data_IF_415782607905
#
_entry.id   IF_415782607905
#
_cell.length_a   1.000
_cell.length_b   1.000
_cell.length_c   1.000
_cell.angle_alpha   90.00
_cell.angle_beta   90.00
_cell.angle_gamma   90.00
#
_symmetry.space_group_name_H-M   'P 1'
#
loop_
_entity.id
_entity.type
_entity.pdbx_description
1 polymer ?
#
# COMPACT_ATOMS: atom_id res chain seq x y z
N UNK A 1 -10.79 16.75 -6.06
CA UNK A 1 -9.75 16.24 -5.53
C UNK A 1 -9.43 15.72 -4.10
N UNK A 2 -10.25 14.87 -3.62
CA UNK A 2 -10.49 14.94 -2.16
C UNK A 2 -9.39 13.46 -1.39
N UNK A 3 -8.49 14.21 -0.16
CA UNK A 3 -7.62 12.85 0.10
C UNK A 3 -8.80 12.02 0.58
N UNK A 4 -8.48 11.03 0.10
CA UNK A 4 -9.22 9.52 0.79
C UNK A 4 -8.72 8.54 2.23
N UNK A 5 -7.66 8.16 1.59
CA UNK A 5 -6.73 8.05 2.49
C UNK A 5 -5.32 8.43 2.77
N UNK A 6 -4.87 8.01 3.57
CA UNK A 6 -2.94 8.27 4.26
C UNK A 6 -2.73 7.59 4.80
N UNK A 7 -1.77 6.52 4.81
CA UNK A 7 -1.34 5.66 5.63
C UNK A 7 0.45 6.33 5.65
N UNK A 8 1.02 6.18 7.03
CA UNK A 8 2.37 6.17 7.21
C UNK A 8 3.29 5.06 7.54
N UNK A 9 4.77 4.95 7.21
CA UNK A 9 5.73 4.16 7.98
C UNK A 9 4.95 2.91 7.67
N UNK A 10 4.41 1.84 6.27
CA UNK A 10 4.24 0.93 5.63
C UNK A 10 5.59 -0.11 5.44
N UNK A 11 5.35 -1.10 6.49
CA UNK A 11 6.20 -1.64 6.55
C UNK A 11 5.51 -3.24 6.08
N UNK A 12 5.94 -4.43 4.90
CA UNK A 12 5.97 -4.95 4.72
C UNK A 12 6.84 -6.27 4.42
N UNK A 13 7.19 -7.13 5.34
CA UNK A 13 8.38 -8.08 5.37
C UNK A 13 7.50 -9.46 5.56
N UNK A 14 8.62 -9.95 4.05
CA UNK A 14 8.28 -11.62 3.59
C UNK A 14 9.66 -12.61 3.97
N UNK A 15 9.15 -13.31 4.60
CA UNK A 15 10.55 -14.59 4.82
C UNK A 15 11.85 -13.84 5.50
N UNK A 16 11.85 -12.54 6.22
CA UNK A 16 13.02 -11.64 6.43
C UNK A 16 13.73 -10.62 5.36
N UNK A 17 12.73 -10.47 4.15
CA UNK A 17 12.93 -9.66 3.74
C UNK A 17 11.94 -8.75 3.52
N UNK A 18 12.21 -7.19 3.28
CA UNK A 18 11.57 -5.90 3.45
C UNK A 18 10.75 -6.28 1.87
N UNK A 19 9.77 -6.17 1.39
CA UNK A 19 8.62 -6.47 0.53
C UNK A 19 8.12 -5.26 0.22
N UNK A 20 7.76 -4.61 1.02
CA UNK A 20 7.15 -2.91 0.97
C UNK A 20 8.16 -2.24 2.25
N UNK A 21 8.33 -1.20 1.96
CA UNK A 21 8.87 -0.02 2.52
C UNK A 21 8.69 1.27 2.36
N UNK A 22 7.49 1.86 2.33
CA UNK A 22 6.80 3.68 2.19
C UNK A 22 6.47 4.53 3.32
N UNK A 23 7.23 5.16 3.08
CA UNK A 23 7.33 6.20 4.04
C UNK A 23 5.89 6.90 4.66
N UNK A 24 5.35 7.69 3.39
CA UNK A 24 4.12 7.78 3.84
C UNK A 24 3.23 7.83 1.98
N UNK A 25 1.69 6.68 2.39
CA UNK A 25 1.23 7.10 1.01
C UNK A 25 -0.48 7.59 0.93
N UNK A 26 -0.25 8.42 0.00
CA UNK A 26 -1.65 9.13 -0.02
C UNK A 26 -2.71 8.65 -1.20
N UNK A 27 -3.87 8.39 -0.84
CA UNK A 27 -4.50 8.12 -2.24
C UNK A 27 -5.56 9.22 -2.21
N UNK A 28 -5.93 9.97 -3.38
CA UNK A 28 -6.91 10.75 -3.81
C UNK A 28 -8.25 10.05 -4.59
N UNK A 29 -9.54 10.44 -4.40
CA UNK A 29 -10.56 10.61 -5.24
C UNK A 29 -10.11 10.31 -6.53
N UNK A 30 -10.81 9.60 -7.34
CA UNK A 30 -10.49 9.58 -8.69
C UNK A 30 -9.23 9.01 -9.31
N UNK A 31 -8.30 8.72 -8.67
CA UNK A 31 -6.84 8.51 -8.94
C UNK A 31 -7.06 6.81 -9.35
N UNK A 32 -6.02 7.11 -10.68
CA UNK A 32 -5.50 5.82 -11.35
C UNK A 32 -4.26 5.74 -10.77
N UNK A 33 -3.76 4.42 -9.68
CA UNK A 33 -2.60 4.15 -9.58
C UNK A 33 -2.18 2.82 -10.16
N UNK A 34 -0.91 2.81 -10.66
CA UNK A 34 -0.16 1.29 -11.14
C UNK A 34 0.94 1.02 -10.24
N UNK A 35 0.94 0.06 -10.04
CA UNK A 35 2.24 -0.65 -9.22
C UNK A 35 3.36 -1.28 -10.14
N UNK A 36 4.35 -0.97 -10.40
CA UNK A 36 5.07 -1.44 -10.93
C UNK A 36 6.82 -1.41 -10.27
N UNK A 37 7.48 -2.37 -10.68
CA UNK A 37 8.81 -2.78 -9.98
C UNK A 37 8.58 -4.53 -10.58
N UNK A 38 9.82 -4.86 -10.14
CA UNK A 38 10.48 -6.42 -10.20
C UNK A 38 9.37 -7.56 -9.88
N UNK A 39 9.57 -8.45 -10.27
CA UNK A 39 8.93 -9.99 -9.94
C UNK A 39 8.84 -10.20 -8.26
N UNK A 40 7.98 -10.42 -7.46
CA UNK A 40 8.46 -10.46 -5.78
C UNK A 40 8.62 -8.88 -5.21
N UNK A 41 8.80 -8.35 -5.65
CA UNK A 41 8.64 -6.79 -5.42
C UNK A 41 7.53 -5.98 -4.32
N UNK A 42 6.53 -6.89 -4.15
CA UNK A 42 5.55 -6.72 -3.20
C UNK A 42 3.90 -6.15 -4.01
N UNK A 43 4.33 -5.88 -5.22
CA UNK A 43 2.95 -5.25 -6.02
C UNK A 43 1.77 -5.91 -5.88
N UNK A 44 1.76 -7.45 -5.27
CA UNK A 44 0.33 -7.92 -5.26
C UNK A 44 -0.19 -7.67 -3.81
N UNK A 45 0.95 -7.38 -2.49
CA UNK A 45 0.49 -7.54 -1.19
C UNK A 45 0.37 -5.99 -1.05
N UNK A 46 0.60 -5.13 -1.64
CA UNK A 46 0.29 -3.77 -1.32
C UNK A 46 -1.09 -3.14 -1.56
N UNK A 47 -2.20 -3.96 -2.65
CA UNK A 47 -3.75 -3.97 -2.38
C UNK A 47 -4.07 -4.59 -2.01
N UNK A 48 -4.01 -6.02 -1.37
CA UNK A 48 -4.46 -6.46 -0.10
C UNK A 48 -4.21 -6.12 1.28
N UNK A 49 -2.94 -5.39 1.75
CA UNK A 49 -2.90 -4.83 2.81
C UNK A 49 -3.79 -3.40 2.53
N UNK A 50 -3.79 -2.66 1.48
CA UNK A 50 -4.99 -1.66 1.37
C UNK A 50 -6.24 -2.24 1.85
N UNK A 51 -6.85 -2.80 0.89
CA UNK A 51 -7.92 -3.93 1.29
C UNK A 51 -8.53 -4.50 3.38
N UNK A 52 -7.22 -4.89 3.82
CA UNK A 52 -7.41 -5.22 5.18
C UNK A 52 -7.66 -3.72 5.91
N UNK A 53 -6.88 -2.79 5.52
CA UNK A 53 -7.18 -1.85 6.56
C UNK A 53 -8.11 -0.73 6.41
N UNK A 54 -8.96 -1.13 5.12
CA UNK A 54 -10.53 -0.64 4.74
C UNK A 54 -11.60 -1.34 5.20
N UNK A 55 -11.15 -2.72 5.54
CA UNK A 55 -12.36 -3.31 6.38
C UNK A 55 -12.06 -3.04 7.80
N UNK A 56 -11.52 -2.67 8.41
CA UNK A 56 -11.69 -2.73 10.20
C UNK A 56 -12.44 -1.15 9.80
N UNK A 57 -12.91 -0.95 10.87
CA UNK A 57 -13.66 0.67 11.65
C UNK A 57 -12.62 0.87 12.49
N UNK A 58 -11.87 1.90 12.24
CA UNK A 58 -11.05 2.55 13.16
C UNK A 58 -12.01 3.17 14.31
#
# INVERSE_FOLDING_TARGET
MELILTAKDIRVEFTGRDVLDIDELEIYDYARIGLVGANGAGKSQLPFLLITIFNEPI
#
